data_IF_843060406064
#
_entry.id   IF_843060406064
#
_cell.length_a   1.000
_cell.length_b   1.000
_cell.length_c   1.000
_cell.angle_alpha   90.00
_cell.angle_beta   90.00
_cell.angle_gamma   90.00
#
_symmetry.space_group_name_H-M   'P 1'
#
loop_
_entity.id
_entity.type
_entity.pdbx_description
1 polymer ?
#
# COMPACT_ATOMS: atom_id res chain seq x y z
N UNK A 1 -30.40 2.93 -22.12
CA UNK A 1 -29.26 1.86 -21.84
C UNK A 1 -28.69 2.10 -20.50
N UNK A 2 -28.01 0.86 -19.93
CA UNK A 2 -27.31 1.33 -18.67
C UNK A 2 -25.99 1.71 -18.91
N UNK A 3 -25.56 2.37 -18.02
CA UNK A 3 -23.56 2.99 -17.90
C UNK A 3 -23.06 2.13 -18.14
N UNK A 4 -21.67 2.39 -18.83
CA UNK A 4 -20.36 1.20 -18.58
C UNK A 4 -19.99 1.06 -17.31
N UNK A 5 -19.62 0.09 -16.99
CA UNK A 5 -19.22 -0.43 -15.44
C UNK A 5 -18.06 0.31 -15.71
N UNK A 6 -17.70 1.28 -14.48
CA UNK A 6 -15.68 1.69 -14.62
C UNK A 6 -15.94 0.25 -13.47
N UNK A 7 -14.26 -0.23 -13.45
CA UNK A 7 -13.90 -0.82 -12.54
C UNK A 7 -12.98 0.77 -11.89
N UNK A 8 -13.18 -0.04 -10.62
CA UNK A 8 -12.43 0.64 -9.24
C UNK A 8 -11.26 -0.43 -8.30
N UNK A 9 -10.01 0.03 -8.89
CA UNK A 9 -9.09 -0.69 -8.44
C UNK A 9 -8.70 -0.01 -6.76
N UNK A 10 -8.83 -1.06 -6.07
CA UNK A 10 -8.16 -0.82 -4.55
C UNK A 10 -7.00 -1.11 -3.85
N UNK A 11 -6.37 -0.09 -3.63
CA UNK A 11 -4.83 -0.79 -3.18
C UNK A 11 -4.69 -1.52 -1.94
N UNK A 12 -6.01 -1.71 -1.44
CA UNK A 12 -5.72 -2.93 -0.53
C UNK A 12 -5.44 -4.26 -1.27
N UNK A 13 -6.26 -4.49 -2.39
CA UNK A 13 -6.04 -5.35 -2.86
C UNK A 13 -4.83 -5.55 -3.90
N UNK A 14 -4.05 -4.52 -4.53
CA UNK A 14 -2.95 -4.27 -4.61
C UNK A 14 -1.62 -4.99 -4.25
N UNK A 15 -1.76 -4.09 -2.51
CA UNK A 15 -1.06 -4.62 -1.47
C UNK A 15 -0.85 -5.63 -1.51
N UNK A 16 -1.92 -6.84 -1.45
CA UNK A 16 -1.62 -8.40 -0.51
C UNK A 16 -0.78 -9.31 -1.47
N UNK A 17 -0.70 -9.33 -2.97
CA UNK A 17 0.18 -9.54 -3.67
C UNK A 17 2.04 -9.20 -3.35
N UNK A 18 2.18 -8.16 -2.97
CA UNK A 18 3.22 -7.60 -2.65
C UNK A 18 3.52 -7.95 -1.51
N UNK A 19 2.82 -8.08 -0.41
CA UNK A 19 2.62 -8.51 1.16
C UNK A 19 3.22 -10.18 1.12
N UNK A 20 2.43 -10.73 0.11
CA UNK A 20 2.53 -12.29 0.28
C UNK A 20 3.94 -12.30 -0.06
N UNK A 21 4.89 -11.35 -1.46
CA UNK A 21 5.97 -11.29 -2.08
C UNK A 21 7.17 -11.01 -0.71
N UNK A 22 6.84 -10.39 -0.10
CA UNK A 22 7.17 -9.28 1.09
C UNK A 22 7.43 -10.19 2.17
N UNK A 23 7.05 -11.74 2.36
CA UNK A 23 6.41 -12.51 3.76
C UNK A 23 7.64 -12.38 4.38
N UNK A 24 7.55 -11.04 5.21
CA UNK A 24 8.45 -10.56 6.33
C UNK A 24 8.40 -11.79 7.79
N UNK A 25 6.56 -12.28 7.95
CA UNK A 25 6.28 -12.60 8.74
C UNK A 25 6.79 -13.99 9.23
N UNK A 26 6.81 -15.10 7.68
CA UNK A 26 7.25 -16.05 7.50
C UNK A 26 8.80 -16.28 7.57
N UNK A 27 9.04 -15.14 6.72
CA UNK A 27 11.25 -15.33 6.87
C UNK A 27 11.71 -15.01 8.61
N UNK A 28 10.60 -14.12 9.13
CA UNK A 28 10.91 -13.76 10.99
C UNK A 28 10.64 -14.98 11.66
N UNK A 29 9.67 -15.87 11.24
CA UNK A 29 9.38 -17.04 12.11
C UNK A 29 10.51 -17.95 11.95
N UNK A 30 10.67 -18.03 11.04
CA UNK A 30 11.99 -18.86 10.21
C UNK A 30 13.19 -18.69 10.42
N UNK A 31 13.24 -16.93 10.94
CA UNK A 31 14.67 -17.12 11.18
C UNK A 31 14.87 -17.43 12.99
N UNK A 32 14.08 -17.36 13.57
CA UNK A 32 13.80 -17.43 15.27
C UNK A 32 13.66 -18.82 15.34
N UNK A 33 13.73 -19.96 14.26
CA UNK A 33 13.05 -21.22 14.08
C UNK A 33 14.50 -21.73 13.48
N UNK A 34 15.49 -21.18 12.76
CA UNK A 34 16.82 -21.73 12.49
C UNK A 34 16.58 -22.44 11.19
N UNK A 35 15.42 -22.02 10.87
CA UNK A 35 15.04 -22.50 9.04
C UNK A 35 15.32 -21.21 8.24
N UNK A 36 16.23 -21.83 6.78
CA UNK A 36 16.06 -21.12 6.04
C UNK A 36 15.21 -20.41 5.64
N UNK A 37 15.27 -19.11 6.10
CA UNK A 37 14.08 -18.13 5.21
C UNK A 37 13.56 -17.87 3.41
N UNK A 38 13.00 -18.39 3.29
CA UNK A 38 12.36 -17.74 1.90
C UNK A 38 12.70 -16.62 1.38
N UNK A 39 13.01 -16.27 0.07
CA UNK A 39 13.65 -15.29 -0.71
C UNK A 39 12.72 -14.01 -0.04
N UNK A 40 12.86 -13.39 0.66
CA UNK A 40 12.28 -11.87 0.20
C UNK A 40 12.78 -11.01 -0.33
N UNK A 41 11.31 -10.73 -1.50
CA UNK A 41 12.07 -9.42 -2.48
C UNK A 41 11.93 -7.76 -1.78
N UNK A 42 13.00 -7.59 -1.81
CA UNK A 42 12.73 -6.14 -1.23
C UNK A 42 12.51 -5.35 -1.53
N UNK A 43 12.06 -5.44 -3.14
CA UNK A 43 11.25 -4.60 -3.64
C UNK A 43 9.73 -4.79 -3.67
N UNK A 44 9.16 -5.70 -3.05
CA UNK A 44 7.71 -6.19 -2.69
C UNK A 44 7.59 -4.74 -1.27
N UNK A 45 8.28 -5.55 -0.28
CA UNK A 45 8.46 -5.03 0.89
C UNK A 45 8.52 -3.42 0.80
N UNK A 46 9.63 -2.39 0.08
CA UNK A 46 9.40 -1.38 -0.44
C UNK A 46 7.75 -1.41 -0.66
N UNK A 47 7.23 -1.44 -1.66
CA UNK A 47 5.67 -1.60 -2.41
C UNK A 47 4.75 -1.41 -0.85
N UNK A 48 5.28 -2.74 -0.18
CA UNK A 48 3.80 -2.75 1.03
C UNK A 48 4.67 -1.51 1.60
N UNK A 49 5.46 -0.81 2.17
CA UNK A 49 5.64 0.47 2.54
C UNK A 49 5.34 1.20 2.49
N UNK A 50 5.68 1.70 0.94
CA UNK A 50 4.94 3.01 0.06
C UNK A 50 3.16 3.03 0.33
N UNK A 51 2.67 1.76 0.02
CA UNK A 51 1.43 1.88 0.30
C UNK A 51 0.79 1.78 1.64
N UNK A 52 1.31 1.46 2.74
CA UNK A 52 1.43 1.62 4.11
C UNK A 52 1.19 3.09 4.62
N UNK A 53 2.34 3.75 3.84
CA UNK A 53 1.96 5.28 4.24
C UNK A 53 0.97 6.18 4.05
N UNK A 54 0.23 5.51 2.67
CA UNK A 54 -0.69 6.19 2.45
C UNK A 54 -2.19 5.84 3.64
N UNK A 55 -2.32 4.35 3.67
CA UNK A 55 -3.05 4.24 4.43
C UNK A 55 -3.01 4.49 5.98
N UNK A 56 -2.03 5.46 6.43
CA UNK A 56 -1.90 5.68 7.88
C UNK A 56 -2.00 7.14 7.54
N UNK A 57 -1.96 8.21 6.08
CA UNK A 57 -3.01 8.77 6.62
C UNK A 57 -4.46 8.84 6.48
N UNK A 58 -4.94 8.34 5.51
CA UNK A 58 -6.22 7.84 5.14
C UNK A 58 -7.16 7.49 6.74
N UNK A 59 -6.34 6.47 7.56
CA UNK A 59 -6.70 6.42 9.12
C UNK A 59 -5.98 7.71 9.63
N UNK A 60 -5.61 8.66 9.97
CA UNK A 60 -5.27 9.64 10.54
C UNK A 60 -6.49 10.51 10.41
N UNK A 61 -7.08 10.18 9.45
CA UNK A 61 -8.44 11.17 8.83
C UNK A 61 -9.69 10.53 9.08
N UNK A 62 -9.82 9.55 9.47
CA UNK A 62 -11.27 8.87 9.95
C UNK A 62 -11.40 9.69 10.96
N UNK A 63 -13.17 9.96 10.93
CA UNK A 63 -13.81 10.58 11.29
C UNK A 63 -14.03 12.80 11.45
N UNK A 64 -12.69 12.43 10.54
CA UNK A 64 -12.69 14.33 10.35
C UNK A 64 -13.72 14.89 9.30
N UNK A 65 -14.82 15.92 9.11
CA UNK A 65 -14.98 16.34 8.09
C UNK A 65 -14.77 16.20 6.75
N UNK A 66 -15.57 16.08 5.75
CA UNK A 66 -15.33 16.25 4.30
C UNK A 66 -14.40 17.18 3.66
N UNK A 67 -14.49 18.37 4.59
CA UNK A 67 -13.59 19.46 4.25
C UNK A 67 -12.21 19.22 4.70
N UNK A 68 -11.86 18.62 5.61
CA UNK A 68 -10.77 18.65 6.17
C UNK A 68 -10.62 17.15 5.86
N UNK A 69 -11.13 16.07 5.42
CA UNK A 69 -10.73 14.88 4.42
C UNK A 69 -9.66 15.26 3.16
N UNK A 70 -10.53 16.09 2.71
CA UNK A 70 -9.96 16.80 1.22
C UNK A 70 -8.86 17.47 1.16
N UNK A 71 -8.66 18.39 2.44
CA UNK A 71 -7.65 19.09 2.47
C UNK A 71 -6.14 18.44 2.48
N UNK A 72 -6.44 17.52 3.36
CA UNK A 72 -5.46 16.31 3.99
C UNK A 72 -5.26 15.55 3.13
N UNK A 73 -5.85 14.84 2.25
CA UNK A 73 -5.53 14.04 0.95
C UNK A 73 -4.92 15.12 -0.08
N UNK A 74 -5.55 16.21 -0.41
CA UNK A 74 -4.67 17.44 -1.27
C UNK A 74 -3.26 17.31 -0.59
N UNK A 75 -3.02 17.39 0.52
CA UNK A 75 -1.75 18.12 0.77
C UNK A 75 -0.63 16.99 1.15
N UNK A 76 -1.46 15.27 1.61
CA UNK A 76 -0.17 14.15 1.82
C UNK A 76 -0.75 13.17 0.84
N UNK A 77 -1.87 12.63 0.87
CA UNK A 77 -2.04 11.48 -0.15
C UNK A 77 -2.06 11.75 -1.87
N UNK A 78 -2.18 12.86 -1.94
CA UNK A 78 -2.13 13.32 -3.75
C UNK A 78 -0.15 12.75 -4.29
N UNK A 79 0.83 13.88 -3.17
CA UNK A 79 2.46 13.63 -3.76
C UNK A 79 2.58 11.86 -3.47
N UNK A 80 2.13 11.56 -2.54
CA UNK A 80 2.63 10.35 -2.29
C UNK A 80 2.45 9.36 -3.22
N UNK A 81 1.02 9.24 -4.12
CA UNK A 81 -0.10 8.87 -5.04
C UNK A 81 1.15 8.42 -6.15
N UNK A 82 1.75 9.99 -6.78
CA UNK A 82 2.65 10.52 -7.34
C UNK A 82 3.54 9.76 -7.40
N UNK A 83 4.36 9.98 -6.28
CA UNK A 83 5.36 9.39 -5.87
C UNK A 83 5.14 8.03 -6.37
N UNK A 84 4.50 7.52 -5.70
CA UNK A 84 4.14 5.88 -5.82
C UNK A 84 4.04 5.43 -7.68
N UNK A 85 3.39 6.08 -7.96
CA UNK A 85 3.15 5.98 -9.77
C UNK A 85 4.50 6.11 -10.85
N UNK A 86 4.90 7.42 -10.11
CA UNK A 86 6.72 7.33 -11.13
C UNK A 86 7.34 6.42 -10.44
N UNK A 87 7.34 5.82 -9.39
CA UNK A 87 8.10 3.99 -8.97
C UNK A 87 7.78 3.28 -9.35
N UNK A 88 6.36 2.82 -9.05
CA UNK A 88 6.26 1.97 -10.27
C UNK A 88 6.11 1.40 -11.81
N UNK A 89 6.48 3.07 -12.54
CA UNK A 89 6.30 3.26 -13.72
C UNK A 89 8.00 3.87 -14.08
N UNK A 90 8.66 3.61 -13.45
CA UNK A 90 10.27 3.97 -13.74
C UNK A 90 11.06 2.45 -13.78
#
# INVERSE_FOLDING_TARGET
MPAPVLEAGCYAHARREFFELADVASAARKKSRGDHAGMIYPIALEAVQRIDTLFDVVRGINGKDAAERLAVRQELSVPLMAELHAWLTA
#
